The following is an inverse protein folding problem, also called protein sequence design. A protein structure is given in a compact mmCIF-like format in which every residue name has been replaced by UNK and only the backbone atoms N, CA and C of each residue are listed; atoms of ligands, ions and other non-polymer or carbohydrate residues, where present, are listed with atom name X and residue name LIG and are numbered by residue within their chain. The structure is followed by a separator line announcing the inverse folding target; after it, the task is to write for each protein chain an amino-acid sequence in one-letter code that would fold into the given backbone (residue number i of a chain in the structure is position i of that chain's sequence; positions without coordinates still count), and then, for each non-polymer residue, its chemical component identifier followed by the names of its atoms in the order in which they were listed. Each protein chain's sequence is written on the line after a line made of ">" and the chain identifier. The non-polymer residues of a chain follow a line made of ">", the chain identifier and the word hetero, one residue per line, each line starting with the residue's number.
data_IF_178125613385
#
_entry.id   IF_178125613385
#
_cell.length_a   1.000
_cell.length_b   1.000
_cell.length_c   1.000
_cell.angle_alpha   90.00
_cell.angle_beta   90.00
_cell.angle_gamma   90.00
#
_symmetry.space_group_name_H-M   'P 1'
#
loop_
_entity.id
_entity.type
_entity.pdbx_description
1 polymer ?
#
# COMPACT_ATOMS: atom_id res chain seq x y z
N UNK A 1 -55.42 -8.49 -38.32
CA UNK A 1 -54.90 -6.85 -37.86
C UNK A 1 -55.05 -6.92 -36.31
N UNK A 2 -55.80 -7.58 -35.33
CA UNK A 2 -55.51 -7.00 -33.88
C UNK A 2 -54.58 -8.25 -33.79
N UNK A 3 -54.73 -9.50 -34.50
CA UNK A 3 -53.82 -10.30 -33.55
C UNK A 3 -52.05 -9.96 -34.09
N UNK A 4 -52.02 -9.30 -34.93
CA UNK A 4 -50.71 -9.11 -35.21
C UNK A 4 -49.90 -7.75 -34.31
N UNK A 5 -51.03 -6.97 -34.13
CA UNK A 5 -51.03 -5.83 -33.30
C UNK A 5 -50.58 -6.64 -31.89
N UNK A 6 -51.35 -7.16 -31.39
CA UNK A 6 -50.95 -8.11 -30.00
C UNK A 6 -49.72 -8.85 -30.22
N UNK A 7 -49.04 -9.35 -31.03
CA UNK A 7 -47.64 -10.18 -31.45
C UNK A 7 -46.83 -8.75 -31.48
N UNK A 8 -47.10 -7.76 -31.95
CA UNK A 8 -45.99 -6.94 -31.87
C UNK A 8 -45.95 -6.09 -30.44
N UNK A 9 -47.31 -6.13 -30.12
CA UNK A 9 -46.80 -5.38 -28.55
C UNK A 9 -46.33 -6.62 -27.37
N UNK A 10 -46.45 -7.76 -27.16
CA UNK A 10 -46.01 -9.12 -27.10
C UNK A 10 -44.15 -8.80 -27.09
N UNK A 11 -43.45 -8.63 -28.25
CA UNK A 11 -42.31 -8.07 -29.07
C UNK A 11 -41.98 -7.04 -28.17
N UNK A 12 -42.43 -5.83 -28.35
CA UNK A 12 -41.87 -4.83 -27.48
C UNK A 12 -41.84 -5.03 -25.83
N UNK A 13 -42.71 -5.58 -25.62
CA UNK A 13 -42.79 -5.72 -23.99
C UNK A 13 -41.60 -6.60 -23.50
N UNK A 14 -41.18 -7.93 -24.58
CA UNK A 14 -40.58 -8.53 -24.48
C UNK A 14 -38.90 -8.37 -24.48
N UNK A 15 -38.55 -7.22 -25.44
CA UNK A 15 -37.45 -6.70 -25.56
C UNK A 15 -37.35 -5.95 -24.79
N UNK A 16 -38.27 -4.71 -23.88
CA UNK A 16 -38.20 -3.76 -23.07
C UNK A 16 -37.69 -4.47 -21.38
N UNK A 17 -38.31 -5.69 -21.67
CA UNK A 17 -37.81 -6.62 -20.69
C UNK A 17 -36.41 -7.09 -20.21
N UNK A 18 -36.12 -7.51 -21.13
CA UNK A 18 -34.65 -8.02 -21.81
C UNK A 18 -33.52 -6.64 -21.75
N UNK A 19 -33.89 -5.60 -22.01
CA UNK A 19 -33.27 -4.34 -22.03
C UNK A 19 -33.26 -3.89 -20.32
N UNK A 20 -34.19 -3.91 -19.84
CA UNK A 20 -33.61 -3.87 -18.47
C UNK A 20 -33.05 -4.63 -17.39
N UNK A 21 -33.33 -5.88 -17.60
CA UNK A 21 -32.60 -6.83 -17.09
C UNK A 21 -31.01 -6.63 -17.63
N UNK A 22 -30.61 -6.68 -19.01
CA UNK A 22 -29.09 -6.13 -19.00
C UNK A 22 -28.63 -4.97 -18.72
N UNK A 23 -29.52 -3.86 -18.88
CA UNK A 23 -29.42 -2.44 -17.59
C UNK A 23 -29.06 -2.74 -16.36
N UNK A 24 -29.69 -3.66 -15.29
CA UNK A 24 -29.50 -3.85 -14.04
C UNK A 24 -28.37 -4.75 -13.97
N UNK A 25 -28.19 -5.65 -14.61
CA UNK A 25 -26.87 -6.24 -14.96
C UNK A 25 -25.61 -5.41 -14.82
N UNK A 26 -25.50 -4.89 -15.95
CA UNK A 26 -24.38 -3.81 -15.93
C UNK A 26 -24.43 -2.90 -14.91
N UNK A 27 -25.33 -2.28 -14.11
CA UNK A 27 -25.01 -1.62 -13.38
C UNK A 27 -24.39 -2.39 -11.86
N UNK A 28 -25.01 -3.31 -11.77
CA UNK A 28 -24.69 -4.30 -10.60
C UNK A 28 -23.03 -5.00 -11.19
N UNK A 29 -22.83 -5.08 -12.49
CA UNK A 29 -21.11 -5.58 -12.79
C UNK A 29 -20.38 -4.10 -12.65
N UNK A 30 -20.37 -3.20 -12.92
CA UNK A 30 -20.07 -1.51 -12.20
C UNK A 30 -19.49 -1.37 -11.16
N UNK A 31 -21.03 -1.64 -10.34
CA UNK A 31 -20.87 -1.77 -8.65
C UNK A 31 -19.82 -2.47 -8.00
N UNK A 32 -19.94 -3.66 -8.05
CA UNK A 32 -19.21 -4.68 -8.10
C UNK A 32 -17.49 -4.63 -8.64
N UNK A 33 -16.95 -4.07 -9.87
CA UNK A 33 -16.19 -3.56 -9.96
C UNK A 33 -15.60 -2.40 -9.05
N UNK A 34 -16.54 -1.44 -8.95
CA UNK A 34 -16.10 -0.33 -8.08
C UNK A 34 -15.76 -0.92 -6.47
N UNK A 35 -16.75 -1.40 -5.98
CA UNK A 35 -16.14 -2.16 -4.64
C UNK A 35 -15.04 -3.02 -5.14
N UNK A 36 -14.54 -3.98 -5.52
CA UNK A 36 -13.24 -5.12 -5.62
C UNK A 36 -12.11 -3.85 -5.96
N UNK A 37 -12.45 -2.87 -6.73
CA UNK A 37 -11.53 -1.96 -7.31
C UNK A 37 -10.74 -1.27 -5.69
N UNK A 38 -11.74 -0.66 -5.03
CA UNK A 38 -11.51 0.15 -3.91
C UNK A 38 -11.17 -0.98 -2.95
N UNK A 39 -11.35 -1.98 -2.49
CA UNK A 39 -11.00 -3.20 -1.58
C UNK A 39 -9.50 -3.68 -2.18
N UNK A 40 -8.80 -3.74 -3.14
CA UNK A 40 -7.75 -3.98 -3.48
C UNK A 40 -6.54 -3.02 -3.81
N UNK A 41 -6.88 -1.61 -4.35
CA UNK A 41 -6.27 -0.43 -3.64
C UNK A 41 -6.09 0.03 -2.13
N UNK A 42 -7.20 -0.73 -1.14
CA UNK A 42 -6.91 -0.50 0.17
C UNK A 42 -6.00 -2.10 0.57
N UNK A 43 -5.96 -2.82 0.30
CA UNK A 43 -4.92 -3.85 0.47
C UNK A 43 -3.42 -3.24 -0.04
N UNK A 44 -3.53 -2.87 -1.16
CA UNK A 44 -2.13 -2.49 -2.10
C UNK A 44 -1.52 -1.10 -0.89
N UNK A 45 -2.39 -0.22 -0.53
CA UNK A 45 -1.92 0.94 0.44
C UNK A 45 -1.94 0.15 1.78
N UNK A 46 -2.28 -0.65 2.43
CA UNK A 46 -1.93 -1.43 3.80
C UNK A 46 -0.41 -1.99 3.31
N UNK A 47 -0.32 -2.77 2.53
CA UNK A 47 0.86 -3.90 2.25
C UNK A 47 2.05 -2.67 2.04
N UNK A 48 1.99 -1.51 0.99
CA UNK A 48 3.01 -0.47 0.98
C UNK A 48 3.30 -0.11 2.31
N UNK A 49 2.24 0.79 3.15
CA UNK A 49 2.46 1.18 4.32
C UNK A 49 3.12 0.01 5.30
N UNK A 50 3.04 -0.89 5.41
CA UNK A 50 3.61 -2.02 6.22
C UNK A 50 5.25 -2.16 5.94
N UNK A 51 6.00 -2.30 4.62
CA UNK A 51 7.10 -2.58 3.82
C UNK A 51 7.57 -0.90 4.08
N UNK A 52 6.68 -0.25 4.19
CA UNK A 52 7.56 1.36 4.69
C UNK A 52 7.78 1.67 6.22
N UNK A 53 6.72 0.92 6.74
CA UNK A 53 7.00 0.98 8.53
C UNK A 53 8.09 -0.03 8.49
N UNK A 54 8.49 -1.04 8.41
CA UNK A 54 9.65 -2.29 8.34
C UNK A 54 10.85 -1.74 7.67
N UNK A 55 10.90 -0.66 6.31
CA UNK A 55 12.26 0.12 6.19
C UNK A 55 12.63 0.66 7.06
N UNK A 56 11.55 1.81 7.41
CA UNK A 56 12.33 2.65 8.74
C UNK A 56 12.60 2.26 10.06
N UNK A 57 11.74 0.92 10.31
CA UNK A 57 12.63 0.36 11.37
C UNK A 57 13.96 -0.26 11.31
N UNK A 58 14.25 -1.12 10.13
CA UNK A 58 15.33 -1.34 9.48
C UNK A 58 16.61 -0.49 9.56
N UNK A 59 15.99 0.66 9.22
CA UNK A 59 16.65 1.89 9.38
C UNK A 59 17.28 2.66 10.07
N UNK A 60 16.60 2.58 11.20
CA UNK A 60 16.59 3.12 12.80
C UNK A 60 17.44 2.32 13.09
N UNK A 61 17.28 0.91 13.47
CA UNK A 61 18.01 0.07 13.86
C UNK A 61 19.57 0.12 13.36
N UNK A 62 19.49 0.29 12.38
CA UNK A 62 20.93 0.23 11.17
C UNK A 62 21.46 1.84 11.81
N UNK A 63 21.13 3.24 11.55
CA UNK A 63 21.63 4.24 12.22
C UNK A 63 21.73 3.86 13.86
N UNK A 64 21.22 3.36 14.81
CA UNK A 64 21.88 3.42 15.85
C UNK A 64 23.01 1.94 15.93
N UNK A 65 23.09 1.32 15.39
CA UNK A 65 24.05 0.38 15.27
C UNK A 65 25.06 1.16 14.94
N UNK A 66 25.29 2.20 14.11
CA UNK A 66 26.14 2.79 13.34
C UNK A 66 26.88 3.66 14.41
N UNK A 67 25.95 4.23 15.20
CA UNK A 67 26.13 5.69 16.04
C UNK A 67 27.22 5.20 17.33
N UNK A 68 26.24 3.26 17.53
CA UNK A 68 27.48 3.04 18.70
C UNK A 68 28.50 2.60 18.12
N UNK A 69 28.67 1.91 17.15
CA UNK A 69 30.58 1.73 16.81
C UNK A 69 30.99 3.09 16.38
N UNK A 70 30.76 4.38 15.88
CA UNK A 70 31.01 5.15 15.99
C UNK A 70 31.31 6.43 17.18
N UNK A 71 30.56 5.54 18.11
CA UNK A 71 30.87 6.43 19.70
C UNK A 71 32.08 5.78 20.32
N UNK A 72 31.75 4.17 19.96
CA UNK A 72 33.32 3.49 20.80
C UNK A 72 34.04 3.62 20.41
N UNK A 73 34.45 3.75 18.89
CA UNK A 73 35.44 4.51 17.91
C UNK A 73 36.30 6.18 18.51
N UNK A 74 35.24 6.47 18.55
CA UNK A 74 35.77 8.03 19.58
C UNK A 74 36.26 7.87 20.92
N UNK A 75 35.36 6.86 21.60
CA UNK A 75 35.90 6.83 22.94
C UNK A 75 37.23 6.09 22.98
N UNK A 76 37.63 4.84 22.37
CA UNK A 76 39.01 4.45 21.82
C UNK A 76 40.12 5.46 21.37
N UNK A 77 39.59 6.66 20.46
CA UNK A 77 40.80 7.51 20.20
C UNK A 77 41.18 8.43 21.30
N UNK A 78 40.07 8.92 22.18
CA UNK A 78 40.26 9.36 23.47
C UNK A 78 40.60 9.28 24.21
N UNK A 79 40.75 7.97 24.64
CA UNK A 79 41.69 7.28 25.67
C UNK A 79 43.10 7.11 24.96
N UNK A 80 43.47 6.31 23.58
CA UNK A 80 44.72 6.60 23.32
C UNK A 80 44.99 8.48 23.08
N UNK A 81 44.39 8.94 22.86
CA UNK A 81 45.06 10.77 23.17
C UNK A 81 45.23 10.87 24.52
N UNK A 82 44.79 10.95 25.29
CA UNK A 82 45.21 10.87 26.80
C UNK A 82 46.29 10.01 27.39
N UNK A 83 46.48 8.61 26.69
CA UNK A 83 47.83 8.08 27.51
C UNK A 83 49.12 8.52 26.49
N UNK A 84 48.71 9.30 25.44
CA UNK A 84 49.91 9.84 24.52
C UNK A 84 50.22 11.05 25.51
N UNK A 85 49.31 11.95 25.66
CA UNK A 85 49.33 13.22 26.48
C UNK A 85 49.94 12.93 27.91
N UNK A 86 49.82 12.01 28.66
CA UNK A 86 50.16 11.47 29.66
C UNK A 86 51.57 10.64 29.88
N UNK A 87 51.93 9.97 29.19
CA UNK A 87 53.16 9.63 28.24
C UNK A 87 54.50 11.19 28.13
N UNK A 88 54.01 11.73 27.70
CA UNK A 88 54.60 13.36 27.33
C UNK A 88 54.66 13.73 28.63
N UNK A 89 54.01 13.65 29.26
CA UNK A 89 53.76 14.85 30.91
C UNK A 89 54.73 14.15 31.41
N UNK A 90 55.06 12.80 31.46
CA UNK A 90 55.90 11.88 32.29
C UNK A 90 57.09 11.68 31.87
N UNK A 91 57.42 12.35 30.65
CA UNK A 91 58.91 11.87 30.58
C UNK A 91 59.57 13.54 30.30
#
# INVERSE_FOLDING_TARGET
>A
IEAFTAEKQQLLDEYESELRKAREAAAIYRKDGKVMGELERARIFDAASKDAQSEVRTTQAAVRADAGVTRRALQAKMHEFTEAAMAKLLA
#
